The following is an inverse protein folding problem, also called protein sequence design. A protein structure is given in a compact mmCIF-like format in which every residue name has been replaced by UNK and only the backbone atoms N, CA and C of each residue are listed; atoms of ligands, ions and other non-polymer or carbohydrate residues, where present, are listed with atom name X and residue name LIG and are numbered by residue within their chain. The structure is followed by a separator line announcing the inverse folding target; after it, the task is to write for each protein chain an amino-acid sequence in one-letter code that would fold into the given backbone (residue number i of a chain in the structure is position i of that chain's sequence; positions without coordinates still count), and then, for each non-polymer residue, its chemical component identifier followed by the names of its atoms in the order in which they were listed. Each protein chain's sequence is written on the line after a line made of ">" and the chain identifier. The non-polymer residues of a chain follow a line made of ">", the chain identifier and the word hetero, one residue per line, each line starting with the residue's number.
data_IF_458862700226
#
_entry.id   IF_458862700226
#
_cell.length_a   1.000
_cell.length_b   1.000
_cell.length_c   1.000
_cell.angle_alpha   90.00
_cell.angle_beta   90.00
_cell.angle_gamma   90.00
#
_symmetry.space_group_name_H-M   'P 1'
#
loop_
_entity.id
_entity.type
_entity.pdbx_description
1 polymer ?
#
# COMPACT_ATOMS: atom_id res chain seq x y z
N UNK A 1 3.37 -10.61 3.36
CA UNK A 1 4.12 -11.79 3.13
C UNK A 1 3.63 -13.28 3.70
N UNK A 2 3.21 -14.19 2.76
CA UNK A 2 2.57 -15.50 3.45
C UNK A 2 4.24 -16.58 3.47
N UNK A 3 4.09 -17.19 4.65
CA UNK A 3 4.86 -18.60 4.76
C UNK A 3 4.18 -19.36 4.86
N UNK A 4 4.74 -20.78 4.25
CA UNK A 4 4.48 -22.05 4.16
C UNK A 4 5.27 -23.25 4.15
N UNK A 5 5.36 -22.96 5.21
CA UNK A 5 7.05 -23.88 5.55
C UNK A 5 7.41 -25.07 4.51
N UNK A 6 8.25 -25.11 3.77
CA UNK A 6 9.49 -24.08 3.76
C UNK A 6 9.90 -22.76 2.87
N UNK A 7 8.74 -22.35 2.43
CA UNK A 7 8.08 -21.45 1.67
C UNK A 7 8.21 -20.24 1.89
N UNK A 8 7.93 -19.18 1.09
CA UNK A 8 7.45 -17.60 1.92
C UNK A 8 7.68 -16.94 0.15
N UNK A 9 5.97 -16.97 0.45
CA UNK A 9 5.32 -16.48 -0.82
C UNK A 9 5.55 -14.24 -0.63
N UNK A 10 5.94 -13.56 -1.51
CA UNK A 10 5.81 -11.78 -1.54
C UNK A 10 4.76 -11.47 -2.46
N UNK A 11 3.84 -11.29 -2.38
CA UNK A 11 2.90 -10.86 -3.24
C UNK A 11 3.30 -9.38 -3.58
N UNK A 12 3.80 -8.66 -3.02
CA UNK A 12 4.44 -7.10 -3.78
C UNK A 12 5.54 -7.26 -4.34
N UNK A 13 6.05 -8.06 -4.17
CA UNK A 13 7.15 -8.61 -5.08
C UNK A 13 7.04 -9.24 -6.20
N UNK A 14 5.84 -10.17 -5.82
CA UNK A 14 6.02 -11.40 -7.24
C UNK A 14 6.82 -12.21 -7.21
N UNK A 15 7.33 -12.91 -5.63
CA UNK A 15 8.48 -13.39 -5.32
C UNK A 15 7.77 -15.03 -4.50
N UNK A 16 8.67 -15.92 -4.77
CA UNK A 16 8.63 -17.01 -4.19
C UNK A 16 9.81 -17.72 -3.73
N UNK A 17 9.96 -17.60 -2.56
CA UNK A 17 11.60 -17.89 -1.97
C UNK A 17 11.20 -19.16 -1.21
N UNK A 18 12.25 -20.18 -1.35
CA UNK A 18 12.93 -21.11 -0.41
C UNK A 18 13.51 -21.08 0.70
N UNK A 19 12.86 -20.77 1.76
CA UNK A 19 13.93 -20.97 2.97
C UNK A 19 14.20 -22.09 3.50
N UNK A 20 15.29 -22.31 3.38
CA UNK A 20 16.18 -23.20 4.26
C UNK A 20 16.49 -23.53 5.74
N UNK A 21 16.47 -24.46 6.61
CA UNK A 21 16.55 -24.75 7.85
C UNK A 21 17.60 -23.73 8.63
N UNK A 22 18.66 -23.41 7.66
CA UNK A 22 19.76 -22.48 8.06
C UNK A 22 19.63 -21.17 7.78
N UNK A 23 18.18 -20.53 7.90
CA UNK A 23 17.89 -18.86 7.03
C UNK A 23 17.93 -18.52 6.00
N UNK A 24 19.14 -18.91 5.03
CA UNK A 24 18.92 -18.75 3.14
C UNK A 24 17.66 -18.71 2.97
N UNK A 25 17.70 -17.72 1.86
CA UNK A 25 16.12 -17.68 1.14
C UNK A 25 16.88 -17.90 0.12
N UNK A 26 16.28 -18.63 -1.42
CA UNK A 26 16.88 -18.77 -2.35
C UNK A 26 15.36 -18.99 -3.38
N UNK A 27 15.44 -17.63 -4.29
CA UNK A 27 14.22 -18.20 -5.28
C UNK A 27 14.00 -18.70 -5.94
N UNK A 28 12.35 -18.76 -6.27
CA UNK A 28 11.94 -19.98 -6.86
C UNK A 28 11.17 -19.31 -8.24
N UNK A 29 11.87 -20.12 -9.22
CA UNK A 29 11.14 -19.56 -10.58
C UNK A 29 9.78 -20.35 -11.08
N UNK A 30 9.06 -19.41 -11.17
CA UNK A 30 7.84 -19.50 -11.39
C UNK A 30 6.82 -18.45 -12.32
N UNK A 31 6.44 -18.77 -13.15
CA UNK A 31 5.89 -18.21 -14.61
C UNK A 31 4.96 -17.05 -13.27
N UNK A 32 4.34 -15.63 -13.79
CA UNK A 32 3.88 -14.60 -13.65
C UNK A 32 2.17 -15.13 -12.96
N UNK A 33 1.82 -15.94 -14.06
CA UNK A 33 0.12 -16.32 -14.63
C UNK A 33 0.63 -17.43 -12.83
N UNK A 34 0.90 -18.28 -12.83
CA UNK A 34 0.98 -19.61 -12.21
C UNK A 34 1.38 -18.97 -10.59
N UNK A 35 2.46 -17.33 -10.63
CA UNK A 35 2.27 -16.90 -9.24
C UNK A 35 0.88 -16.11 -8.79
N UNK A 36 -0.14 -15.97 -9.67
CA UNK A 36 -1.30 -15.41 -9.42
C UNK A 36 -1.98 -16.77 -8.74
N UNK A 37 -2.05 -17.29 -9.42
CA UNK A 37 -3.13 -18.84 -9.27
C UNK A 37 -2.22 -18.97 -8.28
N UNK A 38 -1.12 -19.40 -7.32
CA UNK A 38 -0.61 -19.83 -6.26
C UNK A 38 -0.89 -18.66 -5.12
N UNK A 39 -0.64 -17.16 -5.08
CA UNK A 39 -1.04 -16.17 -4.54
C UNK A 39 -2.69 -16.42 -3.98
N UNK A 40 -3.69 -16.54 -5.09
CA UNK A 40 -4.75 -16.89 -4.90
C UNK A 40 -4.95 -18.04 -3.72
N UNK A 41 -4.53 -18.96 -3.91
CA UNK A 41 -4.92 -20.34 -3.31
C UNK A 41 -4.33 -20.09 -1.68
N UNK A 42 -3.14 -19.55 -2.05
CA UNK A 42 -1.89 -19.14 -0.68
C UNK A 42 -3.40 -18.24 0.12
N UNK A 43 -3.81 -17.17 -0.44
CA UNK A 43 -5.15 -16.59 0.79
C UNK A 43 -6.11 -17.15 0.90
N UNK A 44 -6.99 -18.02 0.75
CA UNK A 44 -8.16 -18.97 0.99
C UNK A 44 -7.50 -20.48 1.42
N UNK A 45 -6.79 -20.52 2.29
CA UNK A 45 -6.03 -21.63 2.97
C UNK A 45 -7.19 -22.46 3.49
N UNK A 46 -7.33 -24.43 3.20
CA UNK A 46 -8.25 -24.84 3.84
C UNK A 46 -9.76 -24.74 2.46
N UNK A 47 -9.72 -23.66 2.15
CA UNK A 47 -11.16 -23.60 1.47
C UNK A 47 -10.93 -24.21 -0.25
N UNK A 48 -11.97 -24.80 -0.92
CA UNK A 48 -12.22 -25.25 -1.78
C UNK A 48 -12.45 -24.05 -2.95
N UNK A 49 -11.40 -23.88 -3.74
CA UNK A 49 -11.50 -23.06 -5.19
C UNK A 49 -12.14 -23.42 -6.40
N UNK A 50 -13.38 -23.06 -6.42
CA UNK A 50 -13.44 -23.48 -7.79
C UNK A 50 -12.82 -22.86 -8.82
N UNK A 51 -12.94 -24.04 -10.33
CA UNK A 51 -12.49 -23.40 -11.23
C UNK A 51 -12.63 -22.26 -11.75
N UNK A 52 -13.94 -21.97 -11.98
CA UNK A 52 -14.83 -20.84 -12.23
C UNK A 52 -14.34 -19.87 -11.51
N UNK A 53 -14.43 -19.56 -10.00
CA UNK A 53 -13.84 -18.74 -9.22
C UNK A 53 -12.82 -18.11 -9.43
N UNK A 54 -11.44 -19.15 -10.33
CA UNK A 54 -10.35 -19.16 -10.18
C UNK A 54 -10.16 -18.24 -11.66
N UNK A 55 -10.79 -18.50 -12.20
CA UNK A 55 -10.77 -18.18 -13.85
C UNK A 55 -11.67 -16.58 -13.66
N UNK A 56 -12.44 -16.14 -13.13
CA UNK A 56 -13.48 -14.96 -12.84
C UNK A 56 -12.02 -14.23 -12.18
N UNK A 57 -11.38 -14.58 -11.01
CA UNK A 57 -10.46 -13.83 -10.80
C UNK A 57 -9.59 -13.13 -11.08
N UNK A 58 -8.83 -14.42 -12.03
CA UNK A 58 -6.96 -14.10 -12.25
C UNK A 58 -7.50 -13.76 -13.91
N UNK A 59 -8.32 -13.83 -14.51
CA UNK A 59 -8.48 -13.69 -16.15
C UNK A 59 -10.17 -13.16 -16.50
N UNK A 60 -10.20 -12.10 -15.88
CA UNK A 60 -11.86 -11.54 -15.85
C UNK A 60 -11.72 -11.00 -17.35
N UNK A 61 -12.64 -11.18 -17.90
CA UNK A 61 -12.73 -10.33 -19.48
C UNK A 61 -12.53 -11.43 -20.72
N UNK A 62 -11.35 -12.45 -20.06
CA UNK A 62 -10.65 -12.99 -21.23
C UNK A 62 -11.44 -14.64 -21.27
N UNK A 63 -12.19 -14.77 -22.10
CA UNK A 63 -12.73 -16.55 -22.36
C UNK A 63 -11.55 -17.55 -22.22
N UNK A 64 -11.27 -17.93 -21.33
CA UNK A 64 -10.22 -19.24 -21.10
C UNK A 64 -10.62 -20.13 -20.87
N UNK A 65 -10.47 -21.47 -21.17
CA UNK A 65 -10.95 -23.00 -21.37
C UNK A 65 -10.17 -23.35 -19.77
N UNK A 66 -10.91 -24.38 -18.65
CA UNK A 66 -10.30 -24.78 -17.41
C UNK A 66 -9.03 -25.53 -17.52
N UNK A 67 -8.81 -25.88 -18.65
CA UNK A 67 -7.49 -26.18 -19.47
C UNK A 67 -6.28 -25.81 -19.02
N UNK A 68 -6.25 -24.20 -19.15
CA UNK A 68 -5.10 -23.74 -18.98
C UNK A 68 -4.84 -23.97 -17.31
N UNK A 69 -5.82 -23.77 -16.57
CA UNK A 69 -5.37 -23.89 -14.89
C UNK A 69 -4.69 -25.13 -14.66
N UNK A 70 -4.94 -26.43 -15.37
CA UNK A 70 -4.18 -27.72 -14.90
C UNK A 70 -2.74 -27.48 -15.06
N UNK A 71 -2.34 -26.64 -16.63
CA UNK A 71 -1.19 -26.15 -16.67
C UNK A 71 -0.23 -25.17 -15.17
N UNK A 72 -1.19 -24.36 -14.90
CA UNK A 72 -0.35 -23.43 -13.94
C UNK A 72 -0.33 -24.23 -12.91
N UNK A 73 -1.37 -25.28 -12.08
CA UNK A 73 -1.05 -25.83 -11.19
C UNK A 73 -0.27 -27.18 -11.27
N UNK A 74 0.06 -27.19 -12.66
CA UNK A 74 1.19 -28.36 -12.98
C UNK A 74 3.05 -27.78 -12.62
N UNK A 75 2.83 -26.21 -12.69
CA UNK A 75 3.78 -25.58 -12.65
C UNK A 75 4.66 -25.30 -11.21
N UNK A 76 3.17 -24.74 -10.34
CA UNK A 76 3.01 -24.52 -9.21
C UNK A 76 3.57 -25.89 -8.11
N UNK A 77 3.22 -26.90 -8.79
CA UNK A 77 3.63 -28.51 -8.15
C UNK A 77 5.37 -28.60 -8.27
N UNK A 78 5.50 -28.94 -9.87
CA UNK A 78 6.87 -28.41 -9.78
C UNK A 78 8.13 -27.43 -9.13
N UNK A 79 7.53 -26.22 -9.13
CA UNK A 79 7.81 -24.92 -8.56
C UNK A 79 8.24 -25.14 -6.99
N UNK A 80 7.01 -26.35 -6.16
CA UNK A 80 6.96 -25.92 -4.63
C UNK A 80 7.51 -27.57 -4.20
N UNK A 81 7.65 -28.40 -5.54
CA UNK A 81 7.85 -30.24 -4.87
C UNK A 81 7.18 -30.91 -4.51
N UNK A 82 5.32 -30.46 -5.07
CA UNK A 82 4.18 -30.94 -4.94
C UNK A 82 3.94 -32.22 -5.63
N UNK A 83 3.43 -33.09 -4.95
CA UNK A 83 3.18 -34.70 -5.56
C UNK A 83 1.72 -34.54 -5.80
N UNK A 84 0.88 -35.05 -6.78
CA UNK A 84 -0.54 -35.14 -7.26
C UNK A 84 -1.28 -36.11 -6.21
N UNK A 85 -0.80 -37.37 -6.29
CA UNK A 85 -0.92 -38.53 -5.57
C UNK A 85 -0.64 -38.60 -4.23
N UNK A 86 0.22 -37.38 -3.45
CA UNK A 86 0.26 -37.48 -2.15
C UNK A 86 0.94 -35.77 -1.58
N UNK A 87 -0.17 -34.60 -2.50
CA UNK A 87 -0.46 -33.78 -2.18
C UNK A 87 0.23 -32.54 -0.96
N UNK A 88 0.83 -31.81 -0.82
CA UNK A 88 1.44 -31.22 0.68
C UNK A 88 0.87 -29.70 0.31
N UNK A 89 0.77 -29.25 -0.79
CA UNK A 89 0.68 -27.95 -0.28
C UNK A 89 -1.31 -27.25 -1.63
N UNK A 90 -0.74 -28.41 -2.96
CA UNK A 90 -2.08 -27.90 -3.56
C UNK A 90 -3.10 -29.05 -4.10
N UNK A 91 -3.99 -29.44 -2.90
CA UNK A 91 -4.67 -30.79 -3.43
C UNK A 91 -6.04 -30.26 -4.69
N UNK A 92 -6.20 -31.71 -5.68
CA UNK A 92 -6.82 -31.81 -6.38
C UNK A 92 -8.40 -32.31 -5.82
N UNK A 93 -9.51 -30.77 -5.97
CA UNK A 93 -10.77 -32.17 -6.24
C UNK A 93 -11.55 -32.17 -7.85
N UNK A 94 -11.43 -33.31 -8.53
CA UNK A 94 -11.56 -33.61 -10.04
C UNK A 94 -12.89 -32.74 -10.24
N UNK A 95 -13.02 -31.57 -10.96
CA UNK A 95 -14.23 -31.29 -12.13
C UNK A 95 -14.64 -29.72 -10.32
N UNK A 96 -14.41 -29.63 -9.70
CA UNK A 96 -14.62 -29.02 -8.43
C UNK A 96 -13.75 -27.69 -8.83
N UNK A 97 -12.51 -28.28 -8.02
CA UNK A 97 -11.23 -27.48 -7.93
C UNK A 97 -10.09 -27.32 -7.47
N UNK A 98 -9.67 -26.42 -6.58
CA UNK A 98 -7.93 -26.70 -5.77
C UNK A 98 -8.57 -26.06 -4.31
N UNK A 99 -7.58 -26.92 -3.93
CA UNK A 99 -7.23 -26.49 -2.68
C UNK A 99 -6.02 -26.18 -1.91
N UNK A 100 -5.48 -25.49 -1.25
CA UNK A 100 -4.56 -25.30 -0.87
C UNK A 100 -4.33 -25.47 0.74
N UNK A 101 -3.37 -26.91 1.16
CA UNK A 101 -3.91 -27.36 2.02
C UNK A 101 -2.75 -27.34 3.21
N UNK A 102 -1.78 -27.05 3.22
CA UNK A 102 -0.57 -26.81 3.80
C UNK A 102 -0.69 -25.59 4.77
N UNK A 103 -0.60 -25.59 6.07
CA UNK A 103 -0.81 -24.61 7.05
C UNK A 103 -0.10 -23.25 6.65
N UNK A 104 -0.77 -22.51 6.13
CA UNK A 104 -0.08 -20.80 5.97
C UNK A 104 -0.09 -20.25 7.22
N UNK A 105 1.28 -20.22 7.63
CA UNK A 105 1.05 -18.82 8.85
C UNK A 105 1.28 -18.12 7.80
N UNK A 106 0.28 -17.10 8.40
CA UNK A 106 0.30 -15.49 7.75
C UNK A 106 1.31 -15.06 9.00
N UNK A 107 2.71 -15.09 8.38
CA UNK A 107 3.19 -13.96 9.19
C UNK A 107 2.20 -12.77 9.47
N UNK A 108 1.49 -12.87 10.20
CA UNK A 108 0.73 -11.87 11.36
C UNK A 108 1.96 -11.96 11.78
N UNK A 109 2.84 -10.91 11.93
CA UNK A 109 3.25 -10.40 12.96
C UNK A 109 2.07 -9.31 12.89
N UNK A 110 1.83 -9.64 14.19
CA UNK A 110 0.39 -9.05 14.50
C UNK A 110 0.74 -7.79 13.85
N UNK A 111 -0.54 -6.81 13.30
CA UNK A 111 -0.67 -5.64 12.82
C UNK A 111 0.22 -4.57 13.59
N UNK A 112 1.13 -5.03 14.44
CA UNK A 112 1.97 -3.66 15.14
C UNK A 112 3.08 -4.06 13.89
N UNK A 113 2.79 -3.80 12.25
CA UNK A 113 4.39 -3.19 12.05
C UNK A 113 4.42 -1.82 12.24
N UNK A 114 3.33 -0.82 12.96
CA UNK A 114 4.36 0.36 13.23
C UNK A 114 5.15 0.37 14.35
N UNK A 115 5.69 -0.69 14.65
CA UNK A 115 7.04 -0.95 15.71
C UNK A 115 7.77 -2.08 15.33
N UNK A 116 9.03 -1.97 14.42
CA UNK A 116 10.14 -2.45 14.78
C UNK A 116 10.88 -2.01 13.66
N UNK A 117 11.96 -0.61 13.83
CA UNK A 117 13.12 -0.45 12.87
C UNK A 117 12.56 0.47 11.78
N UNK A 118 11.73 1.33 11.71
CA UNK A 118 11.76 1.88 11.18
C UNK A 118 13.26 2.70 10.99
N UNK A 119 13.16 2.84 9.79
CA UNK A 119 14.77 3.61 9.27
C UNK A 119 14.73 5.29 9.79
N UNK A 120 15.47 5.78 10.44
CA UNK A 120 14.98 7.23 11.12
C UNK A 120 14.42 7.78 9.93
N UNK A 121 13.24 8.45 9.80
CA UNK A 121 12.70 8.68 8.96
C UNK A 121 13.37 10.23 8.75
N UNK A 122 14.34 10.45 7.61
CA UNK A 122 15.38 11.47 7.13
C UNK A 122 14.70 12.75 6.58
N UNK A 123 14.37 13.93 7.03
CA UNK A 123 14.15 15.01 5.80
C UNK A 123 12.45 15.14 5.92
N UNK A 124 12.42 14.54 6.87
CA UNK A 124 10.35 14.44 7.30
C UNK A 124 9.48 15.21 8.51
N UNK A 125 10.83 15.62 8.98
CA UNK A 125 10.63 16.77 10.47
C UNK A 125 9.34 17.22 10.43
N UNK A 126 9.37 18.31 9.46
CA UNK A 126 8.49 19.27 9.08
C UNK A 126 7.05 18.67 8.81
N UNK A 127 6.87 17.67 8.26
CA UNK A 127 5.76 16.95 7.71
C UNK A 127 5.16 16.23 8.96
N UNK A 128 5.84 15.55 9.92
CA UNK A 128 5.68 15.15 10.93
C UNK A 128 4.88 15.81 12.29
N UNK A 129 5.54 17.08 12.15
CA UNK A 129 4.63 18.70 13.07
C UNK A 129 3.47 18.59 12.95
N UNK A 130 3.28 18.41 11.13
CA UNK A 130 2.34 19.27 10.86
C UNK A 130 1.07 18.08 11.09
N UNK A 131 1.57 16.74 11.08
CA UNK A 131 0.46 15.45 11.13
C UNK A 131 -0.01 15.82 12.59
N UNK A 132 1.01 15.69 13.97
CA UNK A 132 1.25 16.07 15.26
C UNK A 132 0.20 17.31 15.68
N UNK A 133 0.31 18.34 15.17
CA UNK A 133 -0.46 19.37 15.02
C UNK A 133 -1.92 19.30 15.31
N UNK A 134 -2.09 18.07 13.41
CA UNK A 134 -3.69 18.24 13.24
C UNK A 134 -4.10 17.22 14.54
N UNK A 135 -3.49 16.06 14.56
CA UNK A 135 -3.74 15.00 15.82
C UNK A 135 -3.98 15.71 17.08
N UNK A 136 -3.35 16.67 17.40
CA UNK A 136 -3.84 17.51 18.58
C UNK A 136 -4.66 18.12 18.43
N UNK A 137 -5.31 18.92 17.54
CA UNK A 137 -6.81 19.30 17.14
C UNK A 137 -7.43 18.29 16.93
N UNK A 138 -7.40 17.46 16.53
CA UNK A 138 -8.45 16.24 16.48
C UNK A 138 -8.60 15.76 18.22
N UNK A 139 -7.85 15.75 18.81
CA UNK A 139 -7.91 14.95 20.28
C UNK A 139 -8.84 16.49 21.07
N UNK A 140 -8.63 17.36 20.80
CA UNK A 140 -9.50 18.91 20.80
C UNK A 140 -11.10 18.36 20.29
N UNK A 141 -11.39 17.48 19.83
CA UNK A 141 -12.67 17.42 18.84
C UNK A 141 -12.90 18.41 17.56
N UNK A 142 -11.77 18.71 16.93
CA UNK A 142 -11.92 19.85 16.18
C UNK A 142 -11.00 18.50 14.91
N UNK A 143 -12.35 18.18 14.16
CA UNK A 143 -11.93 16.98 12.96
C UNK A 143 -10.90 17.95 11.89
N UNK A 144 -10.09 16.81 11.79
CA UNK A 144 -8.82 16.76 10.77
C UNK A 144 -8.65 16.12 9.53
N UNK A 145 -8.74 16.26 8.53
CA UNK A 145 -8.17 16.15 6.98
C UNK A 145 -7.16 16.91 6.45
N UNK A 146 -6.23 15.36 6.37
CA UNK A 146 -4.69 15.83 6.27
C UNK A 146 -4.33 15.11 4.82
N UNK A 147 -4.29 15.56 3.64
CA UNK A 147 -3.40 14.96 2.55
C UNK A 147 -2.35 15.02 2.20
N UNK A 148 -1.58 13.51 2.26
CA UNK A 148 -0.48 13.39 1.78
C UNK A 148 0.26 13.27 0.80
N UNK A 149 0.84 13.88 -0.41
CA UNK A 149 1.08 13.92 -1.99
C UNK A 149 2.17 14.21 -2.29
N UNK A 150 2.47 13.29 -3.62
CA UNK A 150 3.79 13.52 -3.73
C UNK A 150 4.32 11.79 -4.87
N UNK A 151 5.37 12.02 -5.24
CA UNK A 151 6.09 11.09 -6.58
C UNK A 151 6.05 9.59 -5.69
N UNK A 152 5.54 8.86 -7.22
CA UNK A 152 5.90 7.40 -6.35
C UNK A 152 7.42 7.38 -5.81
N UNK A 153 7.07 6.42 -5.05
CA UNK A 153 8.56 6.18 -4.18
C UNK A 153 9.05 7.09 -3.13
N UNK A 154 8.38 8.32 -3.03
CA UNK A 154 9.08 9.66 -2.47
C UNK A 154 8.47 9.70 -0.33
N UNK A 155 8.23 8.60 -0.43
CA UNK A 155 8.19 7.99 0.77
C UNK A 155 6.95 8.62 1.93
N UNK A 156 5.52 8.16 0.86
CA UNK A 156 4.38 9.01 1.56
C UNK A 156 3.76 8.05 2.47
N UNK A 157 4.20 6.63 2.40
CA UNK A 157 3.49 5.44 3.30
C UNK A 157 4.62 5.43 3.83
N UNK A 158 5.66 5.70 4.72
CA UNK A 158 6.96 5.81 5.55
C UNK A 158 7.12 6.99 6.53
N UNK A 159 6.16 7.87 6.19
CA UNK A 159 5.67 9.10 6.61
C UNK A 159 4.67 8.42 7.67
N UNK A 160 3.58 8.35 6.95
CA UNK A 160 2.23 7.81 7.36
C UNK A 160 2.33 6.53 8.80
N UNK A 161 3.10 5.83 8.14
CA UNK A 161 3.79 4.49 8.79
C UNK A 161 4.42 5.03 10.12
N UNK A 162 5.37 5.91 10.35
CA UNK A 162 6.16 6.20 11.38
C UNK A 162 4.76 7.09 11.95
N UNK A 163 4.51 8.02 11.53
CA UNK A 163 3.44 8.76 12.20
C UNK A 163 2.22 7.95 13.18
N UNK A 164 1.40 6.54 12.38
CA UNK A 164 0.27 6.67 13.03
C UNK A 164 1.33 5.45 14.12
N UNK A 165 2.16 5.24 14.27
CA UNK A 165 3.41 4.17 15.32
C UNK A 165 3.40 5.27 16.47
N UNK A 166 3.37 6.66 16.48
CA UNK A 166 3.60 7.43 17.48
C UNK A 166 2.32 7.91 17.92
N UNK A 167 1.03 7.92 16.63
CA UNK A 167 0.22 8.50 17.30
C UNK A 167 -0.94 7.33 18.29
N UNK A 168 -0.57 5.87 17.94
CA UNK A 168 -1.01 4.86 19.00
C UNK A 168 -0.90 5.18 20.06
N UNK A 169 -2.40 4.29 20.85
CA UNK A 169 -2.41 4.84 22.64
C UNK A 169 -3.28 4.37 23.06
N UNK A 170 -3.76 4.16 23.90
CA UNK A 170 -4.92 3.50 24.80
C UNK A 170 -6.20 4.54 24.24
N UNK A 171 -6.28 5.37 24.22
CA UNK A 171 -7.24 6.63 23.50
C UNK A 171 -7.35 6.68 22.27
N UNK A 172 -6.55 5.99 21.62
CA UNK A 172 -6.80 6.55 20.27
C UNK A 172 -7.06 4.76 19.25
N UNK A 173 -8.32 4.99 18.58
CA UNK A 173 -8.93 4.10 17.62
C UNK A 173 -8.06 4.13 16.75
N UNK A 174 -7.24 3.41 15.96
CA UNK A 174 -6.20 3.57 14.60
C UNK A 174 -6.46 2.59 13.88
N UNK A 175 -7.06 2.90 12.29
CA UNK A 175 -6.84 2.03 11.35
C UNK A 175 -6.21 2.30 10.35
N UNK A 176 -6.72 1.60 9.10
CA UNK A 176 -6.16 2.00 7.22
C UNK A 176 -6.85 1.22 6.92
N UNK A 177 -7.07 1.54 5.38
CA UNK A 177 -7.16 1.13 4.65
C UNK A 177 -6.89 1.43 3.06
N UNK A 178 -6.35 0.44 2.08
CA UNK A 178 -5.54 0.64 0.89
C UNK A 178 -6.45 0.86 -0.50
N UNK A 179 -6.42 1.80 -1.21
CA UNK A 179 -7.27 1.47 -2.48
C UNK A 179 -6.34 0.33 -3.19
N UNK A 180 -6.31 -0.36 -3.94
CA UNK A 180 -5.64 -1.36 -4.83
C UNK A 180 -6.14 -0.95 -6.33
N UNK A 181 -5.17 -0.86 -7.51
CA UNK A 181 -4.77 -0.48 -8.60
C UNK A 181 -5.61 -1.69 -9.20
N UNK A 182 -6.31 -1.04 -10.38
CA UNK A 182 -7.21 -2.34 -11.26
C UNK A 182 -8.57 -2.77 -10.42
N UNK A 183 -8.76 -1.92 -9.23
CA UNK A 183 -9.89 -2.59 -8.45
C UNK A 183 -10.74 -1.35 -8.19
N UNK A 184 -10.25 0.13 -8.57
CA UNK A 184 -11.73 0.85 -8.73
C UNK A 184 -12.58 0.90 -9.45
N UNK A 185 -13.82 0.13 -8.95
CA UNK A 185 -14.99 0.23 -9.44
C UNK A 185 -15.54 -0.87 -9.44
N UNK A 186 -15.03 -1.82 -8.64
CA UNK A 186 -15.33 -3.27 -8.14
C UNK A 186 -16.68 -3.43 -6.87
N UNK A 187 -16.22 -2.50 -6.16
CA UNK A 187 -16.69 -2.69 -4.71
C UNK A 187 -16.27 -1.10 -4.29
N UNK A 188 -17.81 -0.21 -4.19
CA UNK A 188 -17.87 0.96 -3.41
C UNK A 188 -17.26 0.92 -1.99
N UNK A 189 -16.70 1.85 -1.77
CA UNK A 189 -16.01 2.40 -0.24
C UNK A 189 -15.39 0.98 0.30
N UNK A 190 -14.43 0.57 -0.57
CA UNK A 190 -13.34 -0.78 -0.31
C UNK A 190 -12.17 -0.28 0.23
N UNK A 191 -11.60 1.15 0.53
CA UNK A 191 -10.56 1.22 1.54
C UNK A 191 -11.19 1.56 3.19
N UNK A 192 -12.62 1.82 2.93
CA UNK A 192 -13.22 2.45 4.41
C UNK A 192 -13.85 1.06 4.76
N UNK A 193 -13.93 -0.29 3.68
CA UNK A 193 -14.84 -1.20 4.57
C UNK A 193 -13.23 -2.10 4.64
N UNK A 194 -11.97 -1.79 4.48
CA UNK A 194 -11.14 -2.58 4.48
C UNK A 194 -10.33 -2.63 6.18
N UNK A 195 -11.00 -0.42 6.07
CA UNK A 195 -10.70 -0.12 7.84
C UNK A 195 -11.29 -0.53 9.06
N UNK A 196 -12.49 -0.69 8.48
CA UNK A 196 -13.51 -0.97 9.68
C UNK A 196 -13.54 -2.40 9.77
N UNK A 197 -13.53 -3.41 9.03
CA UNK A 197 -13.02 -4.48 9.11
C UNK A 197 -11.96 -5.01 10.16
N UNK A 198 -10.55 -4.08 10.01
CA UNK A 198 -9.67 -3.80 10.90
C UNK A 198 -10.17 -3.64 12.19
N UNK A 199 -11.15 -2.45 12.21
CA UNK A 199 -11.20 -1.75 13.68
C UNK A 199 -12.04 -3.24 14.42
N UNK A 200 -12.83 -3.98 13.75
CA UNK A 200 -13.79 -5.10 13.92
C UNK A 200 -12.70 -6.14 14.98
N UNK A 201 -11.69 -6.06 14.05
CA UNK A 201 -10.92 -7.51 14.33
C UNK A 201 -9.89 -7.26 15.60
N UNK A 202 -9.66 -5.65 15.46
CA UNK A 202 -8.77 -5.29 16.71
C UNK A 202 -8.92 -4.90 17.91
N UNK A 203 -8.42 -4.17 18.72
CA UNK A 203 -8.81 -4.72 20.70
C UNK A 203 -10.32 -4.20 21.50
N UNK A 204 -10.91 -3.16 20.17
CA UNK A 204 -12.36 -2.60 20.43
C UNK A 204 -13.02 -3.25 19.64
N UNK A 205 -13.22 -4.43 19.33
CA UNK A 205 -13.74 -5.07 17.95
C UNK A 205 -15.06 -5.36 18.33
N UNK A 206 -15.60 -5.35 19.85
CA UNK A 206 -16.87 -5.51 20.37
C UNK A 206 -18.14 -3.97 20.39
N UNK A 207 -16.83 -3.27 20.85
CA UNK A 207 -17.47 -1.94 20.62
C UNK A 207 -17.65 -0.96 19.09
N UNK A 208 -17.25 -1.49 18.55
CA UNK A 208 -17.00 -1.47 17.25
C UNK A 208 -18.42 -1.79 16.50
N UNK A 209 -17.97 -3.11 16.91
CA UNK A 209 -19.53 -4.18 16.34
C UNK A 209 -20.83 -3.73 16.67
N UNK A 210 -20.79 -2.98 18.40
CA UNK A 210 -22.10 -2.55 18.79
C UNK A 210 -22.54 -0.95 18.14
N UNK A 211 -21.44 -0.40 17.98
CA UNK A 211 -22.02 0.72 17.38
C UNK A 211 -22.39 0.95 15.97
N UNK A 212 -21.61 -0.36 14.98
CA UNK A 212 -22.12 -0.58 13.99
C UNK A 212 -23.57 -1.44 13.81
N UNK A 213 -23.85 -1.84 14.66
CA UNK A 213 -25.44 -2.68 14.30
C UNK A 213 -26.30 -1.54 14.74
N UNK A 214 -26.07 -0.52 15.48
CA UNK A 214 -27.14 0.25 16.15
C UNK A 214 -26.94 1.40 15.58
N UNK A 215 -26.19 2.32 15.10
CA UNK A 215 -26.43 3.83 14.38
C UNK A 215 -25.75 3.44 12.70
N UNK A 216 -25.66 1.99 12.49
CA UNK A 216 -24.93 2.28 10.47
C UNK A 216 -24.96 0.87 10.02
N UNK A 217 -26.33 0.30 10.58
CA UNK A 217 -26.95 -0.96 10.26
C UNK A 217 -26.59 -0.73 8.59
N UNK A 218 -26.45 -0.29 7.38
CA UNK A 218 -26.07 -0.79 6.25
C UNK A 218 -24.53 -0.90 6.13
N UNK A 219 -23.68 -0.24 6.90
CA UNK A 219 -22.52 -0.71 6.75
C UNK A 219 -22.11 -2.30 7.60
N UNK A 220 -23.27 -2.48 8.76
CA UNK A 220 -22.36 -3.71 9.05
C UNK A 220 -23.16 -4.84 8.18
N UNK A 221 -24.38 -4.60 7.42
CA UNK A 221 -24.54 -5.74 6.72
C UNK A 221 -23.64 -5.92 5.57
N UNK A 222 -22.73 -4.81 5.05
CA UNK A 222 -21.53 -4.79 4.11
C UNK A 222 -20.51 -5.60 4.83
N UNK A 223 -20.51 -5.66 6.11
CA UNK A 223 -19.08 -6.30 6.99
C UNK A 223 -19.63 -7.99 7.38
N UNK A 224 -21.26 -8.25 7.66
CA UNK A 224 -21.58 -9.45 7.99
C UNK A 224 -20.85 -10.75 8.20
N UNK A 225 -19.90 -10.83 6.71
CA UNK A 225 -18.86 -11.46 7.45
C UNK A 225 -17.73 -11.20 8.33
N UNK A 226 -17.54 -10.20 8.53
CA UNK A 226 -16.71 -10.55 10.19
C UNK A 226 -17.10 -10.11 11.52
N UNK A 227 -18.58 -9.39 11.55
CA UNK A 227 -19.09 -9.31 12.60
C UNK A 227 -19.29 -11.35 13.75
N UNK A 228 -19.52 -10.72 14.62
CA UNK A 228 -19.66 -11.99 15.34
C UNK A 228 -20.98 -12.98 15.29
N UNK A 229 -21.03 -13.81 15.66
CA UNK A 229 -22.39 -14.44 15.35
C UNK A 229 -23.63 -13.80 16.36
N UNK A 230 -23.33 -12.89 17.33
CA UNK A 230 -24.28 -12.34 18.06
C UNK A 230 -24.89 -11.35 17.41
N UNK A 231 -24.10 -10.22 16.75
CA UNK A 231 -24.22 -9.00 16.24
C UNK A 231 -24.70 -9.17 14.71
N UNK A 232 -24.40 -10.67 13.70
CA UNK A 232 -25.35 -11.14 12.55
C UNK A 232 -26.96 -11.38 12.96
N UNK A 233 -27.21 -11.93 14.63
CA UNK A 233 -28.36 -12.52 14.91
C UNK A 233 -28.89 -11.18 14.41
N UNK A 234 -28.72 -9.77 15.73
CA UNK A 234 -29.35 -8.80 15.51
C UNK A 234 -29.36 -7.42 14.57
N UNK A 235 -28.69 -7.78 13.63
CA UNK A 235 -28.85 -7.39 11.95
C UNK A 235 -29.38 -8.11 11.25
N UNK A 236 -30.23 -9.38 11.57
CA UNK A 236 -31.18 -9.80 10.90
C UNK A 236 -32.37 -9.55 11.10
N UNK A 237 -32.92 -9.33 12.20
CA UNK A 237 -34.09 -8.45 12.79
C UNK A 237 -34.40 -6.97 12.34
N UNK A 238 -33.16 -6.21 12.20
CA UNK A 238 -33.10 -5.07 11.59
C UNK A 238 -33.84 -4.92 10.15
N UNK A 239 -35.34 -4.41 9.60
CA UNK A 239 -35.05 -4.78 7.96
C UNK A 239 -34.75 -3.59 7.41
N UNK A 240 -33.86 -3.87 6.47
CA UNK A 240 -32.86 -3.35 5.55
C UNK A 240 -33.56 -2.67 4.49
N UNK A 241 -33.49 -1.26 4.30
CA UNK A 241 -33.65 -0.51 3.08
C UNK A 241 -31.93 0.02 2.75
N UNK A 242 -31.07 -0.93 2.11
CA UNK A 242 -29.67 0.10 1.69
C UNK A 242 -29.99 1.10 0.99
N UNK A 243 -29.79 2.38 1.10
CA UNK A 243 -29.41 3.41 -0.15
C UNK A 243 -28.08 3.65 0.18
N UNK A 244 -27.32 4.41 -0.88
CA UNK A 244 -26.32 4.71 -0.51
C UNK A 244 -26.22 6.17 -0.31
N UNK A 245 -27.24 6.99 -0.38
CA UNK A 245 -27.27 8.45 0.70
C UNK A 245 -27.45 8.02 2.01
N UNK A 246 -28.24 7.15 2.48
CA UNK A 246 -27.80 6.62 3.70
C UNK A 246 -26.73 6.41 4.27
N UNK A 247 -25.86 5.66 3.71
CA UNK A 247 -24.39 4.96 4.05
C UNK A 247 -23.12 6.23 4.30
N UNK A 248 -23.45 7.43 3.42
CA UNK A 248 -23.07 8.55 3.75
C UNK A 248 -23.62 9.17 5.09
N UNK A 249 -24.41 9.24 5.52
CA UNK A 249 -25.04 9.45 6.57
C UNK A 249 -24.45 8.87 7.80
N UNK A 250 -24.59 7.11 7.67
CA UNK A 250 -24.65 6.21 8.92
C UNK A 250 -22.90 5.92 9.20
N UNK A 251 -22.58 6.08 8.34
CA UNK A 251 -20.37 6.67 8.76
C UNK A 251 -20.24 7.84 9.28
N UNK A 252 -20.54 9.26 8.98
CA UNK A 252 -20.57 10.15 9.65
C UNK A 252 -21.28 10.14 11.58
N UNK A 253 -22.54 9.17 11.69
CA UNK A 253 -22.73 9.12 12.54
C UNK A 253 -22.30 8.23 13.24
N UNK A 254 -21.59 6.54 13.02
CA UNK A 254 -20.62 6.13 13.72
C UNK A 254 -19.47 6.58 14.02
N UNK A 255 -18.33 7.11 13.30
CA UNK A 255 -17.25 8.22 13.56
C UNK A 255 -17.58 8.91 14.84
N UNK A 256 -18.83 9.47 14.99
CA UNK A 256 -19.08 10.41 16.12
C UNK A 256 -19.65 9.35 17.57
N UNK A 257 -19.93 8.44 16.90
CA UNK A 257 -20.16 7.37 18.08
C UNK A 257 -18.72 7.31 18.68
N UNK A 258 -17.63 6.29 17.61
CA UNK A 258 -16.83 5.89 18.24
C UNK A 258 -16.05 7.03 18.87
N UNK A 259 -15.91 8.30 18.25
CA UNK A 259 -15.42 9.70 18.58
C UNK A 259 -15.62 9.83 20.23
N UNK A 260 -17.08 10.04 20.36
CA UNK A 260 -17.16 9.78 22.04
C UNK A 260 -16.20 10.03 23.00
N UNK A 261 -15.41 8.25 23.35
CA UNK A 261 -14.95 7.98 24.40
C UNK A 261 -13.31 8.54 23.41
N UNK A 262 -12.41 8.13 22.22
CA UNK A 262 -11.27 8.03 22.25
C UNK A 262 -11.23 9.06 20.80
N UNK A 263 -10.08 8.87 20.37
CA UNK A 263 -9.57 9.94 18.81
C UNK A 263 -10.09 8.60 18.08
N UNK A 264 -10.35 8.84 16.52
CA UNK A 264 -10.73 8.08 15.55
C UNK A 264 -9.55 8.69 14.45
N UNK A 265 -8.63 7.83 14.50
CA UNK A 265 -7.06 7.99 13.15
C UNK A 265 -7.76 7.33 12.31
N UNK A 266 -8.28 7.38 11.16
CA UNK A 266 -8.56 6.71 10.02
C UNK A 266 -7.32 7.09 8.84
N UNK A 267 -6.81 6.10 8.63
CA UNK A 267 -5.32 6.52 7.37
C UNK A 267 -5.93 5.64 5.70
N UNK A 268 -6.33 6.52 4.85
CA UNK A 268 -6.63 5.90 3.53
C UNK A 268 -5.70 6.15 2.84
N UNK A 269 -4.97 4.75 2.40
CA UNK A 269 -3.67 4.85 1.48
C UNK A 269 -4.22 4.43 0.17
N UNK A 270 -3.29 5.00 -1.27
CA UNK A 270 -3.50 5.42 -2.30
C UNK A 270 -4.73 5.31 -2.95
N UNK A 271 -5.13 6.60 -2.46
CA UNK A 271 -6.47 7.31 -2.94
C UNK A 271 -6.78 7.70 -4.39
N UNK A 272 -5.59 7.63 -4.97
CA UNK A 272 -5.74 7.83 -7.00
C UNK A 272 -6.20 6.52 -7.25
N UNK A 273 -6.43 5.65 -6.64
CA UNK A 273 -6.77 4.27 -7.52
C UNK A 273 -8.24 3.66 -6.37
N UNK A 274 -8.83 4.96 -5.62
CA UNK A 274 -10.09 5.04 -5.42
C UNK A 274 -11.31 5.04 -5.66
N UNK A 275 -12.48 4.44 -5.40
CA UNK A 275 -13.99 4.77 -6.18
C UNK A 275 -14.27 6.05 -5.79
N UNK A 276 -15.55 6.55 -6.60
CA UNK A 276 -16.30 7.72 -6.44
C UNK A 276 -16.84 7.76 -5.32
N UNK A 277 -17.64 6.55 -4.59
CA UNK A 277 -17.98 6.67 -3.24
C UNK A 277 -17.60 7.14 -2.29
N UNK A 278 -15.61 6.60 -2.14
CA UNK A 278 -15.10 6.57 -0.86
C UNK A 278 -14.38 8.47 -1.45
N UNK A 279 -14.65 9.18 -2.52
CA UNK A 279 -14.36 10.48 -2.71
C UNK A 279 -15.64 11.27 -1.87
N UNK A 280 -16.86 10.64 -2.35
CA UNK A 280 -18.25 11.01 -1.68
C UNK A 280 -18.06 11.59 -0.30
N UNK A 281 -17.86 10.17 0.32
CA UNK A 281 -17.74 9.99 1.49
C UNK A 281 -16.74 11.11 2.39
N UNK A 282 -15.77 11.10 2.27
CA UNK A 282 -14.63 12.05 2.66
C UNK A 282 -15.08 13.67 2.04
N UNK A 283 -15.77 13.41 1.37
CA UNK A 283 -16.20 14.89 1.15
C UNK A 283 -17.63 15.56 1.95
N UNK A 284 -18.19 14.57 2.20
CA UNK A 284 -19.39 14.30 3.44
C UNK A 284 -18.97 14.56 5.02
N UNK A 285 -18.03 13.73 4.96
CA UNK A 285 -17.28 13.90 6.44
C UNK A 285 -16.32 15.52 6.31
N UNK A 286 -15.60 16.37 5.55
CA UNK A 286 -14.99 17.45 5.50
C UNK A 286 -16.47 18.62 5.52
N UNK A 287 -16.89 18.55 5.14
CA UNK A 287 -18.62 19.47 4.95
C UNK A 287 -19.47 19.34 6.36
N UNK A 288 -19.30 17.94 7.30
CA UNK A 288 -20.02 17.95 8.37
C UNK A 288 -19.65 19.23 9.83
N UNK A 289 -19.91 19.92 9.92
CA UNK A 289 -20.19 20.53 11.28
C UNK A 289 -20.51 19.86 13.06
N UNK A 290 -19.44 19.08 12.95
CA UNK A 290 -19.42 18.03 14.33
C UNK A 290 -18.24 18.28 15.01
N UNK A 291 -18.54 18.36 16.40
CA UNK A 291 -17.33 18.44 17.39
C UNK A 291 -16.97 16.70 17.25
N UNK A 292 -16.00 15.99 16.48
CA UNK A 292 -15.46 15.06 16.03
C UNK A 292 -13.60 14.67 16.91
N UNK A 293 -13.18 13.64 17.26
CA UNK A 293 -12.02 13.72 17.60
C UNK A 293 -11.76 12.42 16.48
N UNK A 294 -11.54 13.43 15.52
CA UNK A 294 -11.52 12.54 14.04
C UNK A 294 -10.45 13.09 13.16
N UNK A 295 -9.19 12.36 13.00
CA UNK A 295 -7.91 12.45 12.18
C UNK A 295 -7.93 11.87 11.09
N UNK A 296 -8.71 12.30 9.65
CA UNK A 296 -8.73 11.34 8.66
C UNK A 296 -7.43 11.89 7.76
N UNK A 297 -6.72 10.68 7.46
CA UNK A 297 -5.43 10.71 6.39
C UNK A 297 -5.39 10.26 5.23
N UNK A 298 -4.78 11.13 4.41
CA UNK A 298 -5.26 10.40 3.09
C UNK A 298 -3.96 10.69 2.11
N UNK A 299 -3.43 9.18 1.61
CA UNK A 299 -2.19 9.92 0.41
C UNK A 299 -2.55 9.47 -0.70
N UNK A 300 -1.92 10.24 -1.62
CA UNK A 300 -1.82 9.90 -2.84
C UNK A 300 -1.09 10.51 -3.68
N UNK A 301 -0.52 9.39 -5.31
CA UNK A 301 0.18 10.32 -6.32
C UNK A 301 0.26 11.72 -6.94
N UNK A 302 0.70 12.30 -7.10
CA UNK A 302 0.73 13.62 -7.82
C UNK A 302 0.76 13.74 -9.18
N UNK A 303 0.45 12.33 -9.77
CA UNK A 303 0.76 12.23 -11.18
C UNK A 303 -0.49 12.37 -12.06
N UNK A 304 -0.51 13.06 -13.35
CA UNK A 304 -2.23 12.74 -13.54
C UNK A 304 -2.65 11.63 -14.46
N UNK A 305 -1.43 10.92 -14.41
CA UNK A 305 -2.05 9.42 -15.36
C UNK A 305 -3.01 8.39 -14.57
N UNK A 306 -3.16 8.50 -13.24
CA UNK A 306 -4.07 8.13 -12.77
C UNK A 306 -6.14 8.26 -13.21
N UNK A 307 -6.48 7.38 -13.46
CA UNK A 307 -8.21 7.07 -14.19
C UNK A 307 -9.00 7.77 -13.66
N UNK A 308 -8.26 8.28 -12.53
CA UNK A 308 -9.59 9.08 -11.10
C UNK A 308 -8.89 10.40 -10.92
N UNK A 309 -7.45 10.57 -10.50
CA UNK A 309 -6.78 11.39 -10.31
C UNK A 309 -7.13 13.33 -10.58
N UNK A 310 -7.97 13.36 -11.24
CA UNK A 310 -8.23 14.13 -12.09
C UNK A 310 -9.54 14.56 -10.74
N UNK A 311 -10.89 13.47 -10.44
CA UNK A 311 -11.37 13.66 -9.41
C UNK A 311 -11.04 13.91 -7.87
N UNK A 312 -10.09 13.49 -7.89
CA UNK A 312 -9.22 13.77 -5.97
C UNK A 312 -8.96 14.99 -6.18
N UNK A 313 -7.91 15.01 -7.38
CA UNK A 313 -7.52 16.90 -7.40
C UNK A 313 -8.51 18.08 -7.05
N UNK A 314 -9.64 17.59 -7.90
CA UNK A 314 -10.48 18.31 -8.01
C UNK A 314 -11.50 18.72 -6.36
N UNK A 315 -11.60 17.46 -5.70
CA UNK A 315 -12.30 17.13 -4.50
C UNK A 315 -10.87 18.23 -3.45
N UNK A 316 -9.84 17.83 -3.66
CA UNK A 316 -8.56 18.07 -2.72
C UNK A 316 -8.85 19.30 -2.47
N UNK A 317 -8.47 20.52 -3.88
CA UNK A 317 -8.86 21.25 -4.17
C UNK A 317 -9.77 22.45 -3.68
N UNK A 318 -10.96 21.59 -4.08
CA UNK A 318 -11.93 22.60 -3.26
C UNK A 318 -12.22 22.14 -1.63
N UNK A 319 -11.84 21.64 -0.83
CA UNK A 319 -11.30 21.25 0.17
C UNK A 319 -11.06 22.21 0.60
N UNK A 320 -9.39 22.37 0.19
CA UNK A 320 -8.41 23.50 0.38
C UNK A 320 -9.33 24.93 0.17
N UNK A 321 -9.76 25.19 -0.62
CA UNK A 321 -10.29 26.76 -1.06
C UNK A 321 -11.56 26.78 0.11
N UNK A 322 -12.18 25.93 0.66
CA UNK A 322 -13.13 26.24 1.89
C UNK A 322 -12.38 25.86 3.39
N UNK A 323 -10.74 26.10 3.44
CA UNK A 323 -10.70 25.59 4.70
C UNK A 323 -10.61 24.70 5.17
N UNK A 324 -11.37 23.47 4.73
CA UNK A 324 -11.85 21.80 5.43
C UNK A 324 -10.75 20.45 5.17
N UNK A 325 -9.73 20.92 4.86
CA UNK A 325 -8.57 19.83 4.68
C UNK A 325 -7.21 20.64 4.97
N UNK A 326 -5.60 19.94 5.15
CA UNK A 326 -4.82 20.38 4.78
C UNK A 326 -3.79 19.33 3.72
N UNK A 327 -3.21 20.19 3.18
CA UNK A 327 -1.95 19.15 1.90
C UNK A 327 -0.74 19.32 2.72
N UNK A 328 -0.13 17.90 2.55
CA UNK A 328 1.26 17.98 2.35
C UNK A 328 1.96 17.69 1.21
N UNK A 329 2.34 18.48 0.87
CA UNK A 329 3.20 17.80 -0.61
C UNK A 329 5.14 17.23 -0.62
N UNK A 330 5.07 16.02 -0.62
CA UNK A 330 6.55 15.56 -0.30
C UNK A 330 7.31 15.74 -1.42
N UNK A 331 8.47 16.51 -1.15
CA UNK A 331 9.47 16.77 -2.28
C UNK A 331 10.20 16.12 -2.62
N UNK A 332 11.53 15.40 -3.29
CA UNK A 332 12.80 15.04 -3.21
C UNK A 332 13.52 15.31 -1.76
N UNK A 333 14.32 14.13 -1.23
CA UNK A 333 16.02 14.49 -0.37
C UNK A 333 16.39 15.87 -0.88
N UNK A 334 16.75 16.31 0.03
CA UNK A 334 17.99 17.84 -0.05
C UNK A 334 18.99 17.08 -0.05
N UNK A 335 20.32 17.56 -0.33
CA UNK A 335 21.72 17.51 -0.58
C UNK A 335 22.28 16.64 1.16
N UNK A 336 21.21 17.82 2.29
CA UNK A 336 21.30 17.34 3.76
C UNK A 336 20.84 16.32 3.73
N UNK A 337 19.54 15.63 3.64
CA UNK A 337 18.80 14.33 3.97
C UNK A 337 19.49 13.67 3.60
N UNK A 338 20.32 13.29 2.24
CA UNK A 338 21.03 12.35 1.68
C UNK A 338 22.03 12.39 2.28
N UNK A 339 23.04 13.34 3.06
CA UNK A 339 24.05 13.18 4.07
C UNK A 339 23.71 12.37 5.39
N UNK A 340 22.39 12.67 5.82
CA UNK A 340 22.13 12.38 7.01
C UNK A 340 22.13 10.97 6.45
N UNK A 341 21.08 10.33 5.96
CA UNK A 341 20.94 9.15 5.38
C UNK A 341 21.77 8.40 5.05
N UNK A 342 22.81 8.54 4.17
CA UNK A 342 24.19 7.92 4.29
C UNK A 342 25.13 8.17 5.07
N UNK A 343 25.07 8.79 6.32
CA UNK A 343 26.01 9.22 7.31
C UNK A 343 27.51 9.07 6.65
N UNK A 344 27.65 10.57 5.85
CA UNK A 344 28.35 10.22 4.74
C UNK A 344 29.75 11.50 5.33
N UNK A 345 31.09 11.02 5.42
CA UNK A 345 32.16 12.30 5.82
C UNK A 345 31.98 13.36 5.46
N UNK A 346 32.48 14.33 6.11
CA UNK A 346 33.01 15.60 5.84
C UNK A 346 33.81 16.01 5.01
N UNK A 347 34.08 15.43 3.47
CA UNK A 347 35.35 14.99 3.01
C UNK A 347 34.76 15.73 1.38
N UNK A 348 35.99 16.12 0.52
CA UNK A 348 35.46 16.05 -0.59
C UNK A 348 34.95 14.86 -1.30
N UNK A 349 35.44 13.59 -0.89
CA UNK A 349 35.12 12.63 -1.54
C UNK A 349 33.51 11.61 -0.99
N UNK A 350 33.36 12.26 0.49
CA UNK A 350 32.10 12.25 0.65
C UNK A 350 31.10 13.24 0.19
N UNK A 351 31.34 14.20 -0.14
CA UNK A 351 30.54 15.17 -0.77
C UNK A 351 30.49 15.01 -2.16
N UNK A 352 31.27 14.33 -2.76
CA UNK A 352 31.18 14.29 -4.35
C UNK A 352 30.34 12.47 -4.31
N UNK A 353 30.18 11.91 -3.55
CA UNK A 353 29.25 10.58 -3.54
C UNK A 353 27.57 11.25 -3.01
N UNK A 354 27.54 11.76 -2.08
CA UNK A 354 25.99 12.64 -1.83
C UNK A 354 25.62 13.26 -3.04
N UNK A 355 26.19 14.42 -3.72
CA UNK A 355 26.55 14.84 -4.67
C UNK A 355 25.86 14.37 -6.26
N UNK A 356 26.52 12.66 -6.28
CA UNK A 356 26.48 11.63 -7.33
C UNK A 356 25.12 11.13 -6.93
N UNK A 357 24.97 10.54 -5.85
CA UNK A 357 23.70 9.89 -5.41
C UNK A 357 22.46 10.86 -5.14
N UNK A 358 22.49 12.22 -4.93
CA UNK A 358 21.19 13.15 -5.34
C UNK A 358 20.88 13.52 -6.71
N UNK A 359 22.29 13.84 -7.57
CA UNK A 359 21.73 13.98 -8.98
C UNK A 359 21.28 12.69 -9.74
N UNK A 360 21.63 11.06 -9.21
CA UNK A 360 20.92 10.31 -10.02
C UNK A 360 19.85 9.57 -9.47
N UNK A 361 18.97 10.20 -8.17
CA UNK A 361 18.26 9.47 -7.72
C UNK A 361 16.83 10.30 -8.20
N UNK A 362 17.45 12.07 -8.54
CA UNK A 362 16.52 13.22 -8.28
C UNK A 362 15.99 13.14 -6.84
N UNK A 363 16.83 13.05 -6.02
CA UNK A 363 16.33 13.14 -4.55
C UNK A 363 15.22 11.87 -3.74
N UNK A 364 15.31 11.17 -5.31
CA UNK A 364 13.73 10.21 -4.40
C UNK A 364 14.60 9.18 -3.99
N UNK A 365 13.75 9.02 -2.45
CA UNK A 365 14.25 8.11 -1.55
C UNK A 365 14.42 6.73 -2.18
N UNK A 366 13.28 5.83 -2.63
CA UNK A 366 13.13 4.60 -3.53
C UNK A 366 14.94 4.33 -4.63
N UNK A 367 14.50 5.58 -5.38
CA UNK A 367 15.75 5.37 -6.45
C UNK A 367 16.94 5.68 -5.49
N UNK A 368 17.37 6.36 -4.79
CA UNK A 368 18.33 5.99 -4.12
C UNK A 368 19.03 4.94 -3.33
N UNK A 369 17.94 4.21 -2.32
CA UNK A 369 18.41 3.41 -2.03
C UNK A 369 18.57 2.07 -3.06
N UNK A 370 17.73 1.94 -4.20
CA UNK A 370 17.86 1.09 -4.97
C UNK A 370 19.18 1.24 -5.58
N UNK A 371 19.68 2.32 -5.72
CA UNK A 371 21.50 2.46 -6.18
C UNK A 371 22.28 2.41 -5.11
N UNK A 372 21.91 2.37 -4.30
CA UNK A 372 22.50 1.88 -3.15
C UNK A 372 22.94 0.82 -3.03
N UNK A 373 21.54 0.04 -2.83
CA UNK A 373 21.23 -2.00 -2.99
C UNK A 373 22.25 -1.97 -4.01
N UNK A 374 22.38 -1.54 -5.39
CA UNK A 374 23.16 -2.08 -6.15
C UNK A 374 24.36 -1.77 -6.40
N UNK A 375 25.16 -0.63 -5.99
CA UNK A 375 26.34 -0.79 -5.77
C UNK A 375 27.12 -1.05 -4.94
N UNK A 376 26.02 -2.04 -3.60
CA UNK A 376 26.56 -2.86 -2.78
C UNK A 376 26.85 -3.79 -3.24
N UNK A 377 25.87 -4.39 -4.10
CA UNK A 377 25.79 -5.93 -4.75
C UNK A 377 26.86 -6.14 -5.24
N UNK A 378 27.92 -4.87 -5.95
CA UNK A 378 28.48 -4.69 -6.94
C UNK A 378 29.76 -4.54 -6.31
N UNK A 379 29.83 -4.57 -4.96
CA UNK A 379 30.43 -4.23 -4.13
C UNK A 379 31.38 -3.15 -4.24
N UNK A 380 31.00 -2.13 -4.88
CA UNK A 380 31.73 -0.89 -5.26
C UNK A 380 31.77 0.10 -4.07
N UNK A 381 30.37 -0.05 -2.85
CA UNK A 381 30.56 0.64 -1.81
C UNK A 381 30.03 -0.53 -0.54
N UNK A 382 30.57 -0.32 0.55
CA UNK A 382 29.92 -0.42 1.79
C UNK A 382 28.93 0.02 2.64
N UNK A 383 28.66 -0.72 3.88
CA UNK A 383 27.79 -0.36 4.60
C UNK A 383 27.91 -1.13 5.97
N UNK A 384 28.73 0.04 6.52
CA UNK A 384 29.09 -0.55 8.33
C UNK A 384 28.18 0.45 9.38
N UNK A 385 27.50 -0.10 9.72
CA UNK A 385 26.12 0.24 10.87
C UNK A 385 25.46 1.20 9.86
N UNK A 386 25.41 1.84 8.75
CA UNK A 386 24.73 2.75 8.42
C UNK A 386 25.20 3.49 7.64
N UNK A 387 26.51 3.46 8.13
CA UNK A 387 27.72 4.44 7.03
C UNK A 387 28.01 3.66 5.85
N UNK A 388 27.66 4.68 5.05
CA UNK A 388 27.99 4.34 3.75
C UNK A 388 29.40 4.81 3.37
N UNK A 389 30.51 4.06 2.68
CA UNK A 389 31.52 4.18 2.40
C UNK A 389 31.83 3.72 0.99
N UNK A 390 32.82 4.22 0.24
CA UNK A 390 33.07 3.85 -1.45
C UNK A 390 34.53 2.95 -1.30
N UNK A 391 34.09 1.86 -1.54
CA UNK A 391 35.36 0.71 -1.81
C UNK A 391 36.26 1.25 -3.16
N UNK A 392 36.11 2.04 -4.09
CA UNK A 392 36.44 2.35 -5.32
C UNK A 392 37.04 3.75 -5.46
N UNK A 393 37.33 4.21 -6.32
CA UNK A 393 37.88 5.53 -6.75
C UNK A 393 36.25 6.03 -7.52
N UNK A 394 35.29 7.08 -6.74
CA UNK A 394 34.13 7.11 -7.52
C UNK A 394 34.01 7.61 -9.32
N UNK A 395 35.53 8.23 -9.91
CA UNK A 395 35.83 8.13 -10.91
C UNK A 395 35.33 6.66 -11.88
N UNK A 396 35.56 5.87 -10.96
CA UNK A 396 35.58 4.11 -11.17
C UNK A 396 34.35 3.61 -11.72
N UNK A 397 33.27 4.43 -10.97
CA UNK A 397 32.19 3.85 -10.55
C UNK A 397 31.09 3.94 -11.61
N UNK A 398 31.02 2.44 -12.93
CA UNK A 398 29.98 3.00 -13.73
C UNK A 398 28.49 2.65 -13.42
N UNK A 399 27.81 3.99 -13.35
CA UNK A 399 26.59 3.38 -13.23
C UNK A 399 25.42 2.93 -14.02
N UNK A 400 25.80 1.80 -13.74
CA UNK A 400 23.89 1.08 -14.76
C UNK A 400 22.52 1.24 -14.36
N UNK A 401 21.71 1.37 -14.73
CA UNK A 401 20.57 1.78 -14.51
C UNK A 401 19.97 0.38 -13.91
N UNK A 402 19.63 0.29 -12.53
CA UNK A 402 19.10 -0.76 -12.28
C UNK A 402 17.93 -1.05 -12.81
N UNK A 403 17.67 -2.32 -13.34
CA UNK A 403 16.57 -2.73 -14.31
C UNK A 403 14.99 -2.51 -13.11
N UNK A 404 15.18 -1.96 -12.10
CA UNK A 404 14.09 -2.39 -10.99
C UNK A 404 13.50 -0.53 -11.74
N UNK A 405 14.66 0.34 -11.54
CA UNK A 405 14.46 1.66 -12.13
C UNK A 405 14.06 1.75 -14.01
N UNK A 406 14.28 1.21 -14.23
CA UNK A 406 13.96 1.17 -15.75
C UNK A 406 12.50 0.35 -15.81
N UNK A 407 12.19 -0.30 -15.09
CA UNK A 407 11.16 -0.55 -15.35
C UNK A 407 9.62 0.55 -14.90
N UNK A 408 10.27 1.26 -13.78
CA UNK A 408 9.65 2.49 -13.17
C UNK A 408 9.42 3.48 -14.19
N UNK A 409 10.58 3.53 -14.61
CA UNK A 409 10.76 4.31 -15.94
C UNK A 409 9.82 4.16 -16.92
N UNK A 410 10.24 2.84 -17.51
CA UNK A 410 9.34 2.64 -19.04
C UNK A 410 7.87 2.18 -18.46
N UNK A 411 7.15 2.12 -17.25
CA UNK A 411 6.00 2.13 -16.92
C UNK A 411 5.36 3.61 -16.66
N UNK A 412 6.46 4.78 -16.63
CA UNK A 412 5.88 6.25 -16.46
C UNK A 412 6.01 6.49 -18.11
N UNK A 413 6.64 6.06 -18.99
CA UNK A 413 6.67 6.36 -20.44
C UNK A 413 5.21 5.96 -21.04
N UNK A 414 5.29 4.68 -21.04
CA UNK A 414 4.55 4.08 -21.45
C UNK A 414 2.69 4.30 -21.29
N UNK A 415 2.95 5.36 -20.10
CA UNK A 415 1.56 5.58 -19.78
C UNK A 415 0.97 6.77 -20.18
N UNK A 416 2.28 7.74 -21.14
CA UNK A 416 2.02 8.91 -21.71
C UNK A 416 1.44 8.83 -22.78
N UNK A 417 0.95 9.81 -23.76
CA UNK A 417 0.56 9.89 -25.20
C UNK A 417 1.62 9.88 -25.59
N UNK A 418 0.93 9.50 -27.33
CA UNK A 418 2.61 9.06 -28.34
C UNK A 418 2.83 10.14 -28.51
N UNK A 419 2.44 11.83 -28.46
CA UNK A 419 3.18 12.99 -28.55
C UNK A 419 3.96 13.23 -27.77
N UNK A 420 3.70 13.12 -26.41
CA UNK A 420 4.61 13.08 -25.17
C UNK A 420 5.77 12.11 -25.61
N UNK A 421 5.56 10.94 -25.57
CA UNK A 421 6.78 9.74 -25.97
C UNK A 421 7.66 10.15 -26.78
N UNK A 422 7.13 10.50 -28.13
CA UNK A 422 8.18 11.22 -28.91
C UNK A 422 9.05 12.20 -28.27
N UNK A 423 8.37 13.47 -27.90
CA UNK A 423 9.16 14.43 -26.95
C UNK A 423 10.37 13.92 -26.43
N UNK A 424 10.13 13.02 -25.26
CA UNK A 424 10.88 12.45 -24.63
C UNK A 424 12.12 11.54 -25.15
N UNK A 425 11.56 10.74 -26.52
CA UNK A 425 12.68 9.71 -27.13
C UNK A 425 13.74 11.00 -27.62
N UNK A 426 13.00 11.93 -28.38
CA UNK A 426 13.94 12.88 -28.97
C UNK A 426 14.82 13.70 -27.75
N UNK A 427 14.28 14.08 -26.78
CA UNK A 427 15.07 14.85 -25.79
C UNK A 427 16.30 13.57 -25.34
N UNK A 428 16.19 12.57 -25.56
CA UNK A 428 16.96 11.52 -24.79
C UNK A 428 18.04 11.59 -25.74
N UNK A 429 18.13 11.72 -26.92
CA UNK A 429 19.18 11.59 -27.72
C UNK A 429 20.42 12.87 -27.65
N UNK A 430 19.49 14.23 -26.83
CA UNK A 430 20.27 15.65 -26.22
C UNK A 430 21.21 15.52 -25.37
N UNK A 431 20.57 14.58 -24.36
CA UNK A 431 21.02 14.29 -23.06
C UNK A 431 20.44 14.88 -21.82
N UNK A 432 21.16 15.07 -20.65
CA UNK A 432 20.45 15.52 -19.74
C UNK A 432 19.90 16.76 -19.52
N UNK A 433 20.75 17.58 -19.90
CA UNK A 433 20.31 19.18 -20.01
C UNK A 433 19.46 19.34 -21.44
N UNK A 434 18.31 19.95 -22.03
CA UNK A 434 17.94 20.39 -22.85
C UNK A 434 17.37 21.59 -23.24
N UNK A 435 17.19 22.47 -23.86
CA UNK A 435 16.37 23.64 -24.53
C UNK A 435 14.82 23.00 -25.57
N UNK A 436 13.69 22.90 -24.66
CA UNK A 436 12.51 22.96 -25.04
C UNK A 436 12.06 23.76 -26.78
N UNK A 437 12.39 24.82 -26.80
CA UNK A 437 12.33 25.37 -27.82
C UNK A 437 13.65 24.96 -29.37
N UNK A 438 14.11 23.88 -29.10
CA UNK A 438 14.59 23.33 -30.11
C UNK A 438 13.95 21.94 -30.67
#
# INVERSE_FOLDING_TARGET
>A
MKEFKPFRLDPANHQLWHVSDQGVSVPVTITAKAFDVLRYLVEHPGRLVSHEELLEALWSGVAVQPEVLKGHVLAIRNALGDDVQRPRYVETHRGRGYRFIADVASTQKSDNRLALNAPSLVGRAASLQILGEALAQARQGQPKIVFVHGDAGIGKTALVETFCSDAGGPHTLLSYGRCIEGFSGAEPFYPVIEALSRLIRGAHGSKVQDALVSVAPSWASQLASVLSREHRALLQKMAHISARSRMLGEFCDLLEALAEEQTVVLLLEDLHWSDFSTLDLISALARRKSSVRLLLLATFRSDESAPRGSALRQLVNELLLHQLCESIRLGGWSQHDVTEYVRAEDTDEGRSFVQLLLHRSGGNPLFLRTILDHLQHAQLISNDRGRWKNDVPLAQVRFEIPQTIDHVVETKISGLDEETQRVLEAASAVGDVFNPLV
#
